data_IF_731837021030
#
_entry.id   IF_731837021030
#
_cell.length_a   1.000
_cell.length_b   1.000
_cell.length_c   1.000
_cell.angle_alpha   90.00
_cell.angle_beta   90.00
_cell.angle_gamma   90.00
#
_symmetry.space_group_name_H-M   'P 1'
#
loop_
_entity.id
_entity.type
_entity.pdbx_description
1 polymer ?
#
# COMPACT_ATOMS: atom_id res chain seq x y z
N UNK A 1 -27.05 4.30 -14.56
CA UNK A 1 -26.02 4.57 -13.62
C UNK A 1 -25.21 5.49 -14.46
N UNK A 2 -25.14 6.66 -13.42
CA UNK A 2 -23.86 7.93 -13.95
C UNK A 2 -22.27 7.36 -13.67
N UNK A 3 -22.10 8.18 -14.21
CA UNK A 3 -20.37 7.95 -14.02
C UNK A 3 -19.81 8.18 -12.43
N UNK A 4 -18.87 7.10 -12.03
CA UNK A 4 -18.33 6.84 -10.66
C UNK A 4 -18.07 8.48 -10.41
N UNK A 5 -18.48 8.61 -8.99
CA UNK A 5 -18.23 10.11 -8.61
C UNK A 5 -16.44 9.96 -8.34
N UNK A 6 -15.47 11.19 -8.53
CA UNK A 6 -14.28 11.23 -8.22
C UNK A 6 -13.96 10.57 -6.95
N UNK A 7 -14.71 11.16 -5.48
CA UNK A 7 -14.31 10.65 -4.60
C UNK A 7 -14.46 9.33 -4.65
N UNK A 8 -15.42 8.61 -5.18
CA UNK A 8 -15.42 7.10 -4.97
C UNK A 8 -14.29 6.12 -5.06
N UNK A 9 -13.68 6.77 -6.44
CA UNK A 9 -12.55 6.42 -6.95
C UNK A 9 -11.42 6.30 -6.24
N UNK A 10 -11.20 7.56 -5.54
CA UNK A 10 -10.41 7.87 -4.59
C UNK A 10 -10.75 6.89 -3.18
N UNK A 11 -11.53 6.71 -2.86
CA UNK A 11 -11.82 5.66 -1.89
C UNK A 11 -11.66 4.29 -2.03
N UNK A 12 -12.03 4.38 -2.80
CA UNK A 12 -11.74 2.67 -3.37
C UNK A 12 -9.90 2.46 -4.03
N UNK A 13 -9.20 3.75 -4.24
CA UNK A 13 -7.80 3.27 -4.43
C UNK A 13 -7.22 3.11 -2.98
N UNK A 14 -7.72 3.80 -2.12
CA UNK A 14 -6.96 3.95 -0.78
C UNK A 14 -7.39 2.53 0.03
N UNK A 15 -8.64 1.95 -0.32
CA UNK A 15 -8.97 0.78 0.10
C UNK A 15 -7.72 -0.55 -0.09
N UNK A 16 -7.74 -0.67 -1.50
CA UNK A 16 -6.81 -1.31 -1.80
C UNK A 16 -5.54 -1.34 -1.76
N UNK A 17 -5.13 -0.11 -1.29
CA UNK A 17 -3.65 0.38 -1.42
C UNK A 17 -3.69 -0.20 -0.05
N UNK A 18 -4.46 0.06 1.33
CA UNK A 18 -4.39 -0.28 2.52
C UNK A 18 -3.99 -1.95 2.45
N UNK A 19 -4.81 -2.52 1.60
CA UNK A 19 -5.53 -4.02 1.53
C UNK A 19 -4.06 -4.96 1.03
N UNK A 20 -2.91 -4.06 0.21
CA UNK A 20 -1.74 -4.66 -0.27
C UNK A 20 -0.78 -3.93 0.51
N UNK A 21 -0.67 -2.89 1.42
CA UNK A 21 -0.12 -2.41 2.22
C UNK A 21 0.04 -3.63 3.68
N UNK A 22 -0.86 -3.94 4.01
CA UNK A 22 -1.34 -5.07 4.82
C UNK A 22 -0.73 -6.42 4.12
N UNK A 23 -0.72 -6.92 2.66
CA UNK A 23 -0.18 -7.96 2.61
C UNK A 23 1.21 -8.15 2.28
N UNK A 24 1.76 -6.89 1.87
CA UNK A 24 3.73 -6.12 2.03
C UNK A 24 3.96 -6.23 3.15
N UNK A 25 3.24 -6.04 4.17
CA UNK A 25 3.94 -6.42 5.80
C UNK A 25 3.76 -7.55 6.37
N UNK A 26 2.77 -8.88 6.22
CA UNK A 26 2.84 -9.97 6.10
C UNK A 26 3.60 -10.73 5.25
N UNK A 27 3.49 -10.59 4.91
CA UNK A 27 5.04 -11.03 3.47
C UNK A 27 6.14 -10.95 4.19
N UNK A 28 6.71 -9.41 4.30
CA UNK A 28 7.90 -9.14 5.08
C UNK A 28 8.13 -10.17 6.50
N UNK A 29 7.18 -10.27 7.25
CA UNK A 29 7.20 -11.19 7.99
C UNK A 29 7.69 -12.98 7.94
N UNK A 30 6.53 -13.48 7.10
CA UNK A 30 6.99 -14.73 7.00
C UNK A 30 8.29 -14.82 6.13
N UNK A 31 8.94 -13.75 5.55
CA UNK A 31 9.92 -13.47 4.91
C UNK A 31 11.45 -14.22 5.94
N UNK A 32 11.02 -13.29 7.13
CA UNK A 32 12.26 -13.45 7.97
C UNK A 32 12.66 -14.84 8.56
N UNK A 33 11.15 -16.07 8.34
CA UNK A 33 11.17 -16.90 8.64
C UNK A 33 11.37 -18.19 7.81
N UNK A 34 11.41 -17.87 6.42
CA UNK A 34 12.21 -19.19 5.83
C UNK A 34 13.35 -18.80 4.80
N UNK A 35 14.37 -17.59 5.11
CA UNK A 35 15.09 -17.04 4.16
C UNK A 35 15.97 -16.56 5.39
N UNK A 36 17.00 -17.14 5.35
CA UNK A 36 18.06 -17.25 6.61
C UNK A 36 19.63 -16.55 6.49
N UNK A 37 19.42 -16.54 4.94
CA UNK A 37 21.21 -16.19 4.17
C UNK A 37 21.32 -14.90 3.43
N UNK A 38 21.96 -14.72 2.68
CA UNK A 38 22.26 -13.23 2.18
C UNK A 38 21.09 -12.65 1.43
N UNK A 39 20.80 -13.97 0.86
CA UNK A 39 19.64 -13.69 -0.04
C UNK A 39 18.12 -13.13 0.50
N UNK A 40 18.11 -13.33 1.62
CA UNK A 40 16.79 -12.73 2.23
C UNK A 40 17.57 -11.24 2.81
N UNK A 41 18.59 -10.79 3.00
CA UNK A 41 19.06 -9.51 3.53
C UNK A 41 18.46 -8.46 2.12
N UNK A 42 18.82 -8.83 0.83
CA UNK A 42 18.45 -8.39 -0.58
C UNK A 42 16.92 -8.53 -0.68
N UNK A 43 16.44 -8.90 -0.56
CA UNK A 43 14.70 -9.67 -0.34
C UNK A 43 14.26 -8.75 0.31
N UNK A 44 14.74 -8.63 1.48
CA UNK A 44 14.21 -7.94 2.67
C UNK A 44 14.29 -6.83 2.07
N UNK A 45 15.43 -5.97 1.68
CA UNK A 45 15.22 -4.35 1.44
C UNK A 45 14.48 -4.27 0.42
N UNK A 46 13.90 -5.27 -0.81
CA UNK A 46 12.84 -4.89 -1.83
C UNK A 46 11.96 -5.10 -1.33
N UNK A 47 11.30 -5.69 -0.41
CA UNK A 47 9.86 -5.53 -0.03
C UNK A 47 9.69 -4.32 1.12
N UNK A 48 11.14 -4.30 1.81
CA UNK A 48 10.82 -2.52 2.64
C UNK A 48 10.46 -1.50 1.59
N UNK A 49 11.46 -1.60 0.57
CA UNK A 49 11.42 -0.62 -0.98
C UNK A 49 9.89 -0.43 -1.50
N UNK A 50 9.25 -1.39 -1.59
CA UNK A 50 7.78 -1.30 -2.26
C UNK A 50 6.92 -1.30 -0.93
N UNK A 51 7.20 -1.75 0.09
CA UNK A 51 6.51 -0.95 0.66
C UNK A 51 6.12 -0.34 1.40
N UNK A 52 7.55 0.57 1.23
CA UNK A 52 7.40 2.08 1.81
C UNK A 52 6.62 3.25 0.67
N UNK A 53 7.02 2.54 -0.95
CA UNK A 53 6.04 2.90 -1.90
C UNK A 53 4.65 2.96 -2.03
N UNK A 54 4.41 1.69 -1.38
CA UNK A 54 2.57 1.36 -1.45
C UNK A 54 2.13 2.51 -0.36
N UNK A 55 2.44 2.42 0.92
CA UNK A 55 2.44 3.53 1.95
C UNK A 55 2.45 5.14 1.27
N UNK A 56 3.43 5.43 0.94
CA UNK A 56 3.54 6.46 0.28
C UNK A 56 1.82 7.03 -0.38
N UNK A 57 1.96 5.84 -1.41
CA UNK A 57 0.55 6.15 -2.40
C UNK A 57 -0.73 6.31 -1.33
N UNK A 58 -0.73 5.99 -0.45
CA UNK A 58 -1.80 5.26 0.14
C UNK A 58 -1.85 6.62 0.48
N UNK A 59 -1.06 7.66 1.45
CA UNK A 59 -0.95 8.55 2.10
C UNK A 59 -1.47 9.56 1.23
N UNK A 60 -1.37 9.80 -0.07
CA UNK A 60 -1.72 10.42 -1.44
C UNK A 60 -3.08 10.21 -1.52
N UNK A 61 -3.45 9.16 -1.50
CA UNK A 61 -5.19 8.31 -2.07
C UNK A 61 -5.71 8.68 -0.88
N UNK A 62 -5.48 8.76 0.20
CA UNK A 62 -5.96 9.69 1.70
C UNK A 62 -6.05 11.14 2.20
N UNK A 63 -5.04 11.65 1.06
CA UNK A 63 -5.32 13.35 1.30
C UNK A 63 -6.33 13.29 -0.01
N UNK A 64 -5.95 12.83 -0.93
CA UNK A 64 -7.55 13.22 -2.01
C UNK A 64 -8.78 13.11 -1.53
N UNK A 65 -8.95 12.09 -0.77
CA UNK A 65 -10.65 11.32 -0.40
C UNK A 65 -11.21 12.40 0.42
N UNK A 66 -9.93 13.67 1.27
CA UNK A 66 -10.05 14.20 2.25
C UNK A 66 -10.13 15.82 1.57
N UNK A 67 -9.61 16.07 0.86
CA UNK A 67 -9.52 17.10 -0.07
C UNK A 67 -10.91 17.32 -1.07
N UNK A 68 -11.70 16.17 -1.48
CA UNK A 68 -12.75 16.05 -2.42
C UNK A 68 -14.07 16.30 -1.34
N UNK A 69 -13.78 15.14 -0.34
CA UNK A 69 -14.75 15.47 1.05
C UNK A 69 -15.19 16.89 1.60
N UNK A 70 -13.63 17.99 1.38
CA UNK A 70 -13.63 19.82 2.12
C UNK A 70 -14.88 20.48 1.11
N UNK A 71 -14.91 19.70 -0.32
CA UNK A 71 -15.74 20.64 -1.42
C UNK A 71 -17.15 20.61 -1.28
#
# INVERSE_FOLDING_TARGET
>A
MGPQEPNDVARDTARDLSGLAGELAALKADARHWLTDPEYAVLHLRLEDAHAAVEAALVEARRRVRMNEER
#
